data_IF_755270914866
#
_entry.id   IF_755270914866
#
_cell.length_a   1.000
_cell.length_b   1.000
_cell.length_c   1.000
_cell.angle_alpha   90.00
_cell.angle_beta   90.00
_cell.angle_gamma   90.00
#
_symmetry.space_group_name_H-M   'P 1'
#
loop_
_entity.id
_entity.type
_entity.pdbx_description
1 polymer ?
#
# COMPACT_ATOMS: atom_id res chain seq x y z
N UNK A 1 11.05 -7.00 -3.38
CA UNK A 1 11.72 -8.02 -1.49
C UNK A 1 13.07 -6.96 -1.69
N UNK A 2 12.56 -6.17 -0.73
CA UNK A 2 13.74 -5.40 0.49
C UNK A 2 12.95 -4.13 1.41
N UNK A 3 11.81 -4.75 1.56
CA UNK A 3 11.08 -3.96 2.26
C UNK A 3 11.03 -3.21 3.46
N UNK A 4 12.35 -3.98 4.28
CA UNK A 4 12.68 -3.22 5.91
C UNK A 4 13.88 -2.17 5.54
N UNK A 5 14.65 -2.58 4.56
CA UNK A 5 15.73 -1.85 4.12
C UNK A 5 15.02 -0.29 3.39
N UNK A 6 14.31 -0.63 2.56
CA UNK A 6 13.91 0.76 2.24
C UNK A 6 12.85 1.27 2.91
N UNK A 7 12.07 1.06 4.06
CA UNK A 7 11.58 1.68 5.10
C UNK A 7 13.00 2.19 6.04
N UNK A 8 13.75 1.47 6.41
CA UNK A 8 14.67 2.16 7.17
C UNK A 8 15.57 3.49 6.30
N UNK A 9 15.99 3.53 5.24
CA UNK A 9 16.31 4.23 4.24
C UNK A 9 15.65 5.60 4.66
N UNK A 10 14.64 5.47 4.45
CA UNK A 10 12.97 6.65 4.50
C UNK A 10 12.78 7.30 6.23
N UNK A 11 12.97 6.19 6.88
CA UNK A 11 12.97 6.65 8.24
C UNK A 11 14.11 7.58 8.30
N UNK A 12 15.39 7.62 8.32
CA UNK A 12 16.92 7.94 7.80
C UNK A 12 16.38 9.17 7.47
N UNK A 13 16.15 8.82 6.04
CA UNK A 13 15.96 10.79 5.37
C UNK A 13 15.03 11.47 5.81
N UNK A 14 13.55 11.24 6.36
CA UNK A 14 13.07 11.43 7.42
C UNK A 14 13.72 12.38 8.74
N UNK A 15 14.33 11.52 9.05
CA UNK A 15 14.90 12.76 10.45
C UNK A 15 15.79 12.98 10.23
N UNK A 16 16.87 12.74 9.09
CA UNK A 16 17.94 14.07 8.65
C UNK A 16 16.97 15.29 8.31
N UNK A 17 15.87 15.30 7.66
CA UNK A 17 15.01 16.45 7.46
C UNK A 17 14.38 17.30 8.52
N UNK A 18 13.76 16.64 10.05
CA UNK A 18 13.36 16.72 10.98
C UNK A 18 14.62 17.30 11.85
N UNK A 19 15.70 17.09 12.13
CA UNK A 19 17.19 17.35 12.46
C UNK A 19 17.11 18.99 11.29
N UNK A 20 17.05 19.06 10.24
CA UNK A 20 17.69 20.15 9.37
C UNK A 20 16.35 21.24 9.66
N UNK A 21 15.15 20.87 9.86
CA UNK A 21 14.49 22.06 10.38
C UNK A 21 14.70 22.79 11.61
N UNK A 22 15.07 21.57 12.67
CA UNK A 22 14.67 22.32 13.61
C UNK A 22 16.19 23.21 14.32
N UNK A 23 17.61 22.95 13.43
CA UNK A 23 18.45 23.59 13.17
C UNK A 23 18.63 24.90 12.73
N UNK A 24 17.72 25.32 11.35
CA UNK A 24 17.48 26.52 10.71
C UNK A 24 16.42 27.12 10.99
N UNK A 25 15.60 26.81 11.98
CA UNK A 25 13.77 27.34 11.99
C UNK A 25 14.09 27.01 13.45
N UNK A 26 14.67 26.75 14.45
CA UNK A 26 14.31 26.81 15.98
C UNK A 26 13.04 25.60 16.04
N UNK A 27 12.02 24.80 14.58
CA UNK A 27 10.77 24.40 15.18
C UNK A 27 11.27 23.29 15.52
N UNK A 28 11.00 22.33 16.54
CA UNK A 28 10.44 20.99 16.38
C UNK A 28 9.44 20.05 16.27
N UNK A 29 9.93 19.73 15.07
CA UNK A 29 9.18 19.04 14.30
C UNK A 29 8.50 17.35 14.97
N UNK A 30 9.13 17.26 16.12
CA UNK A 30 8.65 15.99 16.67
C UNK A 30 8.77 14.82 15.83
N UNK A 31 9.57 14.24 15.21
CA UNK A 31 9.93 13.44 14.08
C UNK A 31 8.96 13.28 12.99
N UNK A 32 8.24 14.32 12.86
CA UNK A 32 7.13 13.95 11.83
C UNK A 32 7.27 13.78 10.56
N UNK A 33 8.79 14.27 9.82
CA UNK A 33 9.32 13.73 8.62
C UNK A 33 9.31 12.43 8.56
N UNK A 34 10.53 12.05 9.65
CA UNK A 34 10.53 10.44 9.90
C UNK A 34 9.47 9.72 9.93
N UNK A 35 8.46 10.04 10.31
CA UNK A 35 7.12 8.82 10.79
C UNK A 35 6.28 8.81 9.49
N UNK A 36 6.37 10.24 8.54
CA UNK A 36 5.78 10.42 6.95
C UNK A 36 6.44 9.39 6.15
N UNK A 37 7.99 9.41 6.55
CA UNK A 37 9.35 8.20 5.79
C UNK A 37 8.43 7.01 5.83
N UNK A 38 8.26 6.37 6.81
CA UNK A 38 7.96 5.19 7.54
C UNK A 38 6.84 4.72 6.97
N UNK A 39 6.25 5.83 6.61
CA UNK A 39 4.10 5.53 6.27
C UNK A 39 4.56 5.17 4.67
N UNK A 40 5.25 6.15 3.83
CA UNK A 40 5.12 6.25 2.23
C UNK A 40 5.68 4.60 1.76
N UNK A 41 6.44 4.44 1.98
CA UNK A 41 6.90 2.77 2.14
C UNK A 41 5.55 1.79 2.17
N UNK A 42 5.41 2.15 3.31
CA UNK A 42 4.04 1.22 3.78
C UNK A 42 2.88 0.69 3.22
N UNK A 43 2.44 2.16 2.71
CA UNK A 43 1.12 2.30 1.63
C UNK A 43 2.39 1.50 0.06
N UNK A 44 2.87 1.64 -0.51
CA UNK A 44 3.76 0.77 -1.60
C UNK A 44 3.45 -0.93 -1.32
N UNK A 45 3.76 -1.26 0.27
CA UNK A 45 3.72 -2.56 0.40
C UNK A 45 2.28 -2.41 0.25
N UNK A 46 1.65 -2.38 1.22
CA UNK A 46 0.03 -2.74 1.07
C UNK A 46 -0.24 -2.67 -0.25
N UNK A 47 0.40 -2.25 -1.10
CA UNK A 47 -0.46 -2.21 -2.76
C UNK A 47 -0.09 -2.86 -3.23
N UNK A 48 1.22 -3.93 -3.03
CA UNK A 48 2.00 -4.79 -3.68
C UNK A 48 1.13 -6.06 -3.30
N UNK A 49 0.74 -6.23 -1.74
CA UNK A 49 0.38 -7.56 -0.71
C UNK A 49 -1.37 -7.26 -1.65
N UNK A 50 -2.01 -5.80 -1.82
CA UNK A 50 -3.20 -6.03 -2.41
C UNK A 50 -3.12 -6.93 -3.74
N UNK A 51 -2.19 -6.65 -4.51
CA UNK A 51 -2.03 -6.79 -6.39
C UNK A 51 -1.59 -8.66 -6.10
N UNK A 52 -0.66 -8.87 -5.25
CA UNK A 52 -0.79 -10.06 -5.62
C UNK A 52 -1.72 -11.33 -4.84
N UNK A 53 -2.30 -10.56 -3.56
CA UNK A 53 -3.31 -11.23 -2.80
C UNK A 53 -4.10 -11.37 -3.81
N UNK A 54 -4.98 -10.09 -4.34
CA UNK A 54 -6.13 -10.64 -5.35
C UNK A 54 -5.88 -11.75 -6.48
N UNK A 55 -4.56 -11.91 -6.93
CA UNK A 55 -4.39 -12.62 -7.93
C UNK A 55 -4.50 -14.06 -7.51
N UNK A 56 -4.19 -14.37 -5.95
CA UNK A 56 -4.13 -15.63 -5.45
C UNK A 56 -4.85 -16.12 -5.15
N UNK A 57 -5.79 -15.19 -5.11
CA UNK A 57 -7.75 -15.15 -4.70
C UNK A 57 -8.03 -16.00 -5.90
N UNK A 58 -7.92 -15.06 -7.30
CA UNK A 58 -8.39 -15.39 -8.51
C UNK A 58 -8.62 -16.71 -9.13
N UNK A 59 -6.97 -17.84 -8.58
CA UNK A 59 -6.42 -18.45 -9.00
C UNK A 59 -6.74 -19.92 -8.21
N UNK A 60 -7.04 -19.65 -7.26
CA UNK A 60 -7.92 -20.31 -6.00
C UNK A 60 -9.00 -20.61 -6.31
N UNK A 61 -9.69 -19.91 -7.39
CA UNK A 61 -11.47 -20.34 -7.47
C UNK A 61 -12.29 -19.40 -6.93
N UNK A 62 -11.85 -18.24 -6.07
CA UNK A 62 -12.46 -17.29 -5.23
C UNK A 62 -13.09 -16.17 -6.79
N UNK A 63 -14.03 -15.77 -6.32
CA UNK A 63 -14.61 -14.05 -7.34
C UNK A 63 -14.17 -13.55 -7.16
N UNK A 64 -12.87 -12.10 -7.67
CA UNK A 64 -12.33 -11.30 -7.20
C UNK A 64 -12.93 -10.07 -7.70
N UNK A 65 -14.08 -10.07 -8.37
CA UNK A 65 -15.02 -9.02 -8.93
C UNK A 65 -15.44 -7.74 -8.09
N UNK A 66 -15.87 -8.55 -6.52
CA UNK A 66 -16.17 -7.77 -5.55
C UNK A 66 -14.82 -7.04 -4.55
N UNK A 67 -13.67 -7.67 -4.62
CA UNK A 67 -12.47 -7.81 -3.91
C UNK A 67 -12.73 -6.85 -3.06
N UNK A 68 -12.50 -5.62 -3.25
CA UNK A 68 -12.59 -4.73 -2.93
C UNK A 68 -13.35 -4.12 -2.02
N UNK A 69 -14.58 -5.04 -1.66
CA UNK A 69 -15.78 -4.83 -0.60
C UNK A 69 -15.39 -5.32 0.68
N UNK A 70 -14.45 -6.41 0.64
CA UNK A 70 -13.88 -6.63 2.06
C UNK A 70 -12.99 -5.27 3.08
N UNK A 71 -12.81 -4.91 2.45
CA UNK A 71 -11.91 -3.67 3.08
C UNK A 71 -12.80 -2.49 3.22
N UNK A 72 -14.14 -2.30 2.30
CA UNK A 72 -15.37 -1.68 2.86
C UNK A 72 -15.85 -1.73 3.95
N UNK A 73 -16.19 -3.39 3.96
CA UNK A 73 -16.64 -3.67 5.45
C UNK A 73 -15.81 -3.61 6.57
N UNK A 74 -14.54 -3.97 6.57
CA UNK A 74 -13.60 -3.77 7.37
C UNK A 74 -12.97 -2.55 7.85
N UNK A 75 -13.31 -1.02 7.09
CA UNK A 75 -13.28 0.39 7.61
C UNK A 75 -14.83 0.37 8.10
N UNK A 76 -15.74 0.03 8.31
CA UNK A 76 -17.35 0.45 8.29
C UNK A 76 -16.74 -0.40 10.03
N UNK A 77 -16.87 -2.16 10.12
CA UNK A 77 -16.55 -2.59 11.63
C UNK A 77 -15.85 -2.74 12.20
N UNK A 78 -14.56 -1.59 11.71
CA UNK A 78 -13.36 -1.12 12.48
C UNK A 78 -12.91 0.24 12.05
N UNK A 79 -13.35 1.31 12.33
CA UNK A 79 -13.07 2.69 12.05
C UNK A 79 -11.48 2.86 12.71
N UNK A 80 -11.13 2.63 13.72
CA UNK A 80 -9.59 2.56 13.53
C UNK A 80 -9.05 1.88 12.99
N UNK A 81 -8.94 0.94 12.42
CA UNK A 81 -8.17 0.31 11.24
C UNK A 81 -8.18 1.33 9.53
N UNK A 82 -9.50 2.41 9.84
CA UNK A 82 -8.61 3.36 8.54
C UNK A 82 -7.78 4.15 8.92
N UNK A 83 -7.00 4.32 9.96
CA UNK A 83 -6.52 5.36 10.35
C UNK A 83 -4.65 5.16 10.39
N UNK A 84 -4.33 5.86 9.33
CA UNK A 84 -2.80 6.06 8.74
C UNK A 84 -1.79 6.28 10.30
N UNK A 85 -2.23 5.46 11.28
CA UNK A 85 -1.02 5.47 12.43
C UNK A 85 -0.63 4.39 12.27
N UNK A 86 0.81 5.05 12.93
CA UNK A 86 2.03 3.15 12.87
C UNK A 86 1.56 2.14 13.74
N UNK A 87 0.31 2.39 14.85
CA UNK A 87 -0.14 1.16 15.16
C UNK A 87 -1.07 0.34 14.44
N UNK A 88 -1.67 1.25 13.09
CA UNK A 88 -2.04 0.42 12.54
C UNK A 88 -1.23 -0.64 11.71
N UNK A 89 -1.16 -1.59 12.16
CA UNK A 89 -1.17 -2.68 10.99
C UNK A 89 -0.75 -2.96 9.84
N UNK A 90 -2.10 -2.61 8.70
CA UNK A 90 -2.58 -2.79 8.01
C UNK A 90 -3.64 -1.67 7.76
N UNK A 91 -3.32 -0.30 7.34
CA UNK A 91 -4.14 0.21 7.54
C UNK A 91 -5.22 0.93 6.11
N UNK A 92 -6.47 0.29 6.19
CA UNK A 92 -7.78 0.58 5.06
C UNK A 92 -7.81 1.94 4.60
N UNK A 93 -7.58 2.09 3.38
CA UNK A 93 -7.50 3.32 2.92
C UNK A 93 -8.83 3.63 1.29
N UNK A 94 -9.64 4.74 1.29
CA UNK A 94 -10.23 4.67 0.31
C UNK A 94 -9.27 4.34 -1.15
N UNK A 95 -8.15 4.19 -1.32
CA UNK A 95 -6.50 4.17 -2.65
C UNK A 95 -7.07 2.48 -2.39
N UNK A 96 -6.53 2.19 -1.15
CA UNK A 96 -6.48 0.70 -2.04
C UNK A 96 -7.74 -0.56 -2.34
N UNK A 97 -8.81 0.66 -1.93
CA UNK A 97 -10.29 -0.39 -2.40
C UNK A 97 -10.29 0.12 -4.01
N UNK A 98 -9.92 1.30 -4.34
CA UNK A 98 -9.79 1.68 -5.66
C UNK A 98 -8.90 1.04 -6.61
N UNK A 99 -7.66 0.65 -6.24
CA UNK A 99 -6.63 -0.08 -6.43
C UNK A 99 -6.81 -1.84 -6.34
N UNK A 100 -7.98 -2.49 -5.56
CA UNK A 100 -8.48 -3.52 -5.68
C UNK A 100 -9.36 -3.43 -6.68
N UNK A 101 -10.40 -3.28 -6.54
CA UNK A 101 -11.37 -2.89 -7.99
C UNK A 101 -10.29 -2.83 -9.27
N UNK A 102 -9.55 -2.13 -9.41
CA UNK A 102 -8.57 -2.01 -10.60
C UNK A 102 -8.26 -3.47 -11.21
N UNK A 103 -7.16 -4.00 -9.59
CA UNK A 103 -6.89 -5.37 -10.05
C UNK A 103 -7.61 -6.32 -9.94
N UNK A 104 -8.71 -6.46 -9.74
CA UNK A 104 -10.11 -7.07 -9.98
C UNK A 104 -10.44 -7.31 -11.91
N UNK A 105 -10.71 -5.90 -11.98
CA UNK A 105 -11.10 -5.90 -13.82
C UNK A 105 -9.59 -5.93 -13.91
N UNK A 106 -8.51 -6.16 -13.90
CA UNK A 106 -7.45 -6.78 -14.72
C UNK A 106 -7.45 -8.31 -14.70
N UNK A 107 -8.04 -8.77 -13.69
CA UNK A 107 -8.24 -10.50 -13.69
C UNK A 107 -9.03 -10.85 -14.28
N UNK A 108 -10.67 -9.95 -14.34
CA UNK A 108 -11.45 -10.61 -15.32
C UNK A 108 -11.22 -10.59 -17.08
N UNK A 109 -10.49 -9.05 -16.84
CA UNK A 109 -9.98 -9.26 -18.60
C UNK A 109 -9.08 -10.32 -18.96
N UNK A 110 -8.24 -10.54 -18.12
CA UNK A 110 -7.15 -12.04 -17.91
C UNK A 110 -8.16 -13.36 -18.17
N UNK A 111 -9.37 -13.51 -17.40
CA UNK A 111 -9.79 -14.42 -17.79
C UNK A 111 -10.83 -14.82 -18.54
N UNK A 112 -11.60 -13.84 -18.95
CA UNK A 112 -11.75 -12.99 -20.40
C UNK A 112 -11.51 -13.20 -21.77
N UNK A 113 -9.81 -13.37 -21.54
CA UNK A 113 -8.79 -13.49 -22.92
C UNK A 113 -7.97 -14.85 -22.60
N UNK A 114 -8.44 -15.87 -21.42
CA UNK A 114 -8.02 -17.00 -21.42
C UNK A 114 -6.73 -17.17 -21.00
N UNK A 115 -6.12 -15.89 -20.89
CA UNK A 115 -4.39 -15.67 -20.08
C UNK A 115 -4.51 -16.03 -19.11
N UNK A 116 -2.94 -16.59 -18.33
CA UNK A 116 -2.63 -16.83 -17.20
C UNK A 116 -3.03 -15.68 -16.20
N UNK A 117 -3.16 -16.29 -14.99
CA UNK A 117 -3.65 -15.26 -13.94
C UNK A 117 -2.85 -15.52 -12.68
N UNK A 118 -1.38 -14.80 -13.82
CA UNK A 118 -0.52 -14.04 -12.73
C UNK A 118 0.31 -12.92 -12.62
N UNK A 119 0.76 -12.54 -11.57
CA UNK A 119 1.12 -11.16 -11.27
C UNK A 119 1.96 -10.43 -12.05
N UNK A 120 1.88 -9.89 -13.25
CA UNK A 120 2.96 -8.41 -13.88
C UNK A 120 4.33 -8.17 -13.27
N UNK A 121 5.19 -8.89 -13.19
CA UNK A 121 6.94 -8.51 -12.58
C UNK A 121 6.96 -6.61 -12.75
N UNK A 122 6.66 -6.33 -14.21
CA UNK A 122 6.87 -5.16 -14.77
C UNK A 122 5.35 -4.21 -13.62
N UNK A 123 4.52 -4.32 -13.12
CA UNK A 123 3.17 -3.54 -13.07
C UNK A 123 3.99 -2.68 -12.23
N UNK A 124 5.02 -2.36 -11.06
CA UNK A 124 5.25 -1.52 -10.24
C UNK A 124 6.47 -0.80 -10.51
N UNK A 125 6.94 -1.36 -12.02
CA UNK A 125 7.88 -0.94 -12.53
C UNK A 125 8.24 0.36 -13.92
N UNK A 126 6.77 0.31 -13.93
CA UNK A 126 6.48 1.17 -15.44
C UNK A 126 5.74 2.37 -14.52
N UNK A 127 5.40 1.97 -13.55
CA UNK A 127 4.82 3.51 -12.65
C UNK A 127 5.52 4.15 -11.92
N UNK A 128 6.87 4.14 -11.63
CA UNK A 128 7.78 5.12 -11.13
C UNK A 128 8.90 5.45 -11.64
N UNK A 129 8.72 5.81 -12.97
CA UNK A 129 9.06 6.82 -13.96
C UNK A 129 8.54 8.51 -13.82
#
# INVERSE_FOLDING_TARGET
MGHITKKMGNVILGSLIDILIAITTGVDTQGTFQQLGALVYSKEFEREADYVGTYIAARGGYEVKNAAELWRRMAVEFPSAISDTFLATHPSSPERFLFIEKVSQEIEEKKLKGEPLIPSPEYFKEKNK
#
